data_IF_994787942252
#
_entry.id   IF_994787942252
#
_cell.length_a   1.000
_cell.length_b   1.000
_cell.length_c   1.000
_cell.angle_alpha   90.00
_cell.angle_beta   90.00
_cell.angle_gamma   90.00
#
_symmetry.space_group_name_H-M   'P 1'
#
loop_
_entity.id
_entity.type
_entity.pdbx_description
1 polymer ?
#
# COMPACT_ATOMS: atom_id res chain seq x y z
N UNK A 1 17.38 -54.55 -1.33
CA UNK A 1 17.87 -53.09 -1.21
C UNK A 1 16.43 -52.36 -1.13
N UNK A 2 16.29 -52.10 -0.01
CA UNK A 2 15.38 -51.19 0.34
C UNK A 2 14.96 -49.64 -0.04
N UNK A 3 14.92 -49.11 -1.09
CA UNK A 3 14.43 -47.79 -1.63
C UNK A 3 13.81 -46.97 -0.54
N UNK A 4 14.28 -46.22 0.37
CA UNK A 4 12.96 -45.49 1.56
C UNK A 4 13.59 -44.14 0.56
N UNK A 5 12.16 -44.15 -0.14
CA UNK A 5 11.47 -43.01 -0.37
C UNK A 5 11.24 -42.02 0.69
N UNK A 6 12.03 -41.01 0.67
CA UNK A 6 12.21 -39.17 1.60
C UNK A 6 10.99 -38.87 0.88
N UNK A 7 9.62 -39.30 1.56
CA UNK A 7 8.57 -37.94 1.09
C UNK A 7 9.21 -37.08 1.86
N UNK A 8 9.63 -35.79 1.60
CA UNK A 8 9.54 -34.89 1.91
C UNK A 8 8.50 -33.83 1.77
N UNK A 9 7.41 -33.82 2.92
CA UNK A 9 6.14 -33.28 3.56
C UNK A 9 6.73 -31.88 2.97
N UNK A 10 6.48 -31.53 2.13
CA UNK A 10 6.46 -29.81 2.02
C UNK A 10 5.00 -29.24 2.39
N UNK A 11 5.39 -29.01 4.21
CA UNK A 11 4.50 -28.30 4.92
C UNK A 11 4.60 -26.56 4.65
N UNK A 12 3.46 -26.51 3.29
CA UNK A 12 2.97 -25.30 2.94
C UNK A 12 2.54 -24.79 4.53
N UNK A 13 3.00 -23.80 5.02
CA UNK A 13 2.74 -23.09 6.48
C UNK A 13 2.19 -21.78 5.30
N UNK A 14 1.18 -21.90 5.19
CA UNK A 14 0.47 -20.65 4.88
C UNK A 14 1.40 -19.07 6.22
N UNK A 15 2.74 -18.91 5.65
CA UNK A 15 3.23 -17.77 6.18
C UNK A 15 2.71 -16.72 5.14
N UNK A 16 1.92 -15.97 5.37
CA UNK A 16 1.91 -14.91 4.71
C UNK A 16 3.10 -14.05 4.70
N UNK A 17 3.74 -14.87 3.50
CA UNK A 17 4.93 -14.24 3.12
C UNK A 17 4.67 -12.21 2.63
N UNK A 18 4.97 -11.24 3.69
CA UNK A 18 5.11 -10.04 3.47
C UNK A 18 6.21 -9.73 2.72
N UNK A 19 5.99 -9.24 1.36
CA UNK A 19 7.34 -9.21 0.61
C UNK A 19 8.24 -8.10 1.00
N UNK A 20 9.36 -8.16 1.38
CA UNK A 20 10.22 -6.98 1.65
C UNK A 20 10.69 -5.79 0.60
N UNK A 21 10.43 -5.18 0.58
CA UNK A 21 11.30 -4.02 -0.59
C UNK A 21 12.43 -4.18 -1.29
N UNK A 22 12.65 -4.42 -2.79
CA UNK A 22 13.82 -4.55 -3.10
C UNK A 22 14.50 -3.02 -3.23
N UNK A 23 16.20 -3.11 -3.30
CA UNK A 23 16.89 -1.88 -3.12
C UNK A 23 16.15 -0.85 -4.10
N UNK A 24 15.83 -1.24 -5.41
CA UNK A 24 15.46 -0.24 -6.40
C UNK A 24 14.44 0.43 -6.12
N UNK A 25 13.31 -0.33 -5.15
CA UNK A 25 11.64 0.00 -4.87
C UNK A 25 12.15 1.20 -3.73
N UNK A 26 13.19 1.05 -2.56
CA UNK A 26 13.56 1.43 -1.67
C UNK A 26 14.32 2.90 -2.07
N UNK A 27 15.33 2.97 -3.26
CA UNK A 27 15.50 4.24 -3.93
C UNK A 27 14.28 4.87 -4.52
N UNK A 28 13.56 4.15 -5.28
CA UNK A 28 12.71 5.05 -6.07
C UNK A 28 11.70 6.02 -4.72
N UNK A 29 11.22 5.02 -4.09
CA UNK A 29 10.37 5.78 -2.50
C UNK A 29 11.19 6.94 -2.05
N UNK A 30 12.88 6.66 -2.11
CA UNK A 30 13.63 7.71 -1.64
C UNK A 30 13.57 9.04 -2.05
N UNK A 31 13.80 9.34 -3.30
CA UNK A 31 14.10 9.86 -4.46
C UNK A 31 13.22 10.97 -5.41
N UNK A 32 12.11 9.86 -5.42
CA UNK A 32 10.57 9.91 -6.12
C UNK A 32 11.21 9.59 -7.93
N UNK A 33 11.92 9.02 -7.69
CA UNK A 33 12.77 8.72 -8.96
C UNK A 33 12.09 7.59 -9.92
N UNK A 34 11.13 7.68 -11.00
CA UNK A 34 10.84 6.83 -11.47
C UNK A 34 10.96 6.38 -13.01
N UNK A 35 12.44 6.59 -13.12
CA UNK A 35 12.89 6.43 -14.72
C UNK A 35 12.92 5.17 -15.26
N UNK A 36 13.28 3.83 -14.08
CA UNK A 36 13.23 2.74 -13.99
C UNK A 36 11.35 1.80 -13.58
N UNK A 37 10.71 2.85 -13.98
CA UNK A 37 9.48 2.14 -12.66
C UNK A 37 9.04 0.89 -13.60
N UNK A 38 8.82 0.90 -14.78
CA UNK A 38 8.24 -0.60 -15.71
C UNK A 38 9.09 -1.33 -15.68
N UNK A 39 10.86 -1.22 -15.03
CA UNK A 39 11.64 -2.56 -14.74
C UNK A 39 10.85 -3.19 -13.39
N UNK A 40 10.91 -2.37 -12.71
CA UNK A 40 10.77 -2.34 -11.34
C UNK A 40 9.39 -2.58 -10.21
N UNK A 41 8.83 -2.24 -11.20
CA UNK A 41 7.31 -2.39 -10.87
C UNK A 41 6.29 -3.29 -11.85
N UNK A 42 6.29 -4.47 -11.63
CA UNK A 42 5.06 -5.12 -12.29
C UNK A 42 3.44 -5.27 -12.22
N UNK A 43 3.12 -6.30 -13.40
CA UNK A 43 1.77 -6.61 -13.07
C UNK A 43 1.73 -7.50 -11.27
N UNK A 44 2.94 -7.98 -11.23
CA UNK A 44 2.94 -9.21 -10.36
C UNK A 44 3.33 -8.85 -9.24
N UNK A 45 3.84 -7.27 -9.07
CA UNK A 45 4.41 -6.50 -7.59
C UNK A 45 3.68 -5.80 -7.42
N UNK A 46 2.69 -4.70 -8.11
CA UNK A 46 2.05 -4.09 -7.94
C UNK A 46 0.99 -3.73 -7.12
N UNK A 47 0.38 -4.96 -6.92
CA UNK A 47 -0.60 -4.93 -5.54
C UNK A 47 -0.22 -6.25 -4.48
N UNK A 48 0.63 -5.67 -4.12
CA UNK A 48 1.80 -6.66 -3.20
C UNK A 48 1.67 -5.74 -1.68
N UNK A 49 1.24 -6.46 -0.70
CA UNK A 49 1.91 -5.77 0.62
C UNK A 49 3.51 -5.94 0.78
N UNK A 50 3.86 -4.99 1.21
CA UNK A 50 5.70 -4.92 1.61
C UNK A 50 5.85 -4.24 2.90
N UNK A 51 6.35 -5.38 3.97
CA UNK A 51 6.95 -5.16 4.99
C UNK A 51 7.91 -4.50 5.11
N UNK A 52 7.90 -3.16 6.32
CA UNK A 52 8.82 -2.11 6.57
C UNK A 52 8.50 -2.14 8.23
N UNK A 53 9.57 -2.54 9.17
CA UNK A 53 9.78 -2.92 10.18
C UNK A 53 8.47 -3.79 10.52
N UNK A 54 7.43 -2.79 11.54
CA UNK A 54 6.39 -3.93 12.13
C UNK A 54 5.38 -3.57 11.37
N UNK A 55 4.93 -2.62 10.51
CA UNK A 55 3.92 -2.37 9.91
C UNK A 55 4.11 -2.71 8.11
N UNK A 56 3.25 -3.03 7.22
CA UNK A 56 2.87 -3.44 5.85
C UNK A 56 2.02 -2.47 5.13
N UNK A 57 2.48 -1.92 4.00
CA UNK A 57 2.08 -1.31 2.74
C UNK A 57 1.88 -1.71 1.49
N UNK A 58 1.07 -1.35 0.97
CA UNK A 58 0.88 -1.17 -0.70
C UNK A 58 2.25 -0.22 -1.39
N UNK A 59 2.60 -0.05 -2.40
CA UNK A 59 3.68 0.51 -2.93
C UNK A 59 2.60 2.16 -2.94
N UNK A 60 1.56 2.35 -3.03
CA UNK A 60 0.77 3.58 -3.08
C UNK A 60 0.41 4.14 -2.06
N UNK A 61 0.67 3.30 -0.86
CA UNK A 61 0.57 3.48 0.70
C UNK A 61 1.92 4.16 0.79
N UNK A 62 2.90 3.42 0.65
CA UNK A 62 4.03 4.06 0.36
C UNK A 62 4.55 5.42 -0.21
N UNK A 63 4.06 5.00 -0.97
CA UNK A 63 4.30 6.87 -1.93
C UNK A 63 3.42 8.07 -1.63
N UNK A 64 2.30 7.72 -0.91
CA UNK A 64 1.68 8.27 0.25
C UNK A 64 2.34 9.04 1.59
N UNK A 65 2.85 7.78 2.15
CA UNK A 65 3.64 7.97 2.95
C UNK A 65 4.88 8.70 2.72
N UNK A 66 5.69 8.73 2.22
CA UNK A 66 7.18 9.43 1.45
C UNK A 66 6.71 10.52 0.69
N UNK A 67 5.46 11.19 0.43
CA UNK A 67 4.80 11.97 -0.16
C UNK A 67 5.64 11.87 -1.65
N UNK A 68 5.68 11.04 -2.14
CA UNK A 68 6.38 10.71 -3.89
C UNK A 68 5.44 10.66 -4.65
N UNK A 69 5.43 11.45 -5.00
CA UNK A 69 4.36 12.27 -6.58
C UNK A 69 4.49 11.69 -7.41
N UNK A 70 5.60 11.70 -8.20
CA UNK A 70 5.68 11.13 -9.15
C UNK A 70 5.83 9.28 -9.05
N UNK A 71 6.28 8.97 -8.38
CA UNK A 71 5.83 7.51 -8.03
C UNK A 71 3.71 6.87 -7.83
N UNK A 72 3.70 7.70 -7.01
CA UNK A 72 2.42 8.04 -6.55
C UNK A 72 1.38 8.64 -8.06
N UNK A 73 1.44 9.07 -9.12
CA UNK A 73 0.97 9.18 -9.91
C UNK A 73 1.17 7.87 -11.10
N UNK A 74 2.43 7.29 -11.31
CA UNK A 74 2.63 6.55 -12.17
C UNK A 74 2.07 5.09 -11.51
N UNK A 75 1.84 4.87 -10.15
CA UNK A 75 1.29 3.59 -9.61
C UNK A 75 -0.41 4.04 -9.85
N UNK A 76 -1.00 4.96 -10.45
CA UNK A 76 -2.74 5.54 -10.46
C UNK A 76 -2.48 5.40 -12.12
N UNK A 77 -2.04 5.61 -12.75
CA UNK A 77 -1.50 5.40 -14.40
C UNK A 77 -2.14 4.05 -14.60
N UNK A 78 -1.08 2.77 -13.80
CA UNK A 78 -0.50 1.57 -13.98
C UNK A 78 -2.02 0.82 -13.53
N UNK A 79 -2.79 1.88 -12.65
CA UNK A 79 -4.33 1.06 -12.20
C UNK A 79 -3.91 0.19 -11.03
N UNK A 80 -2.74 0.51 -9.86
CA UNK A 80 -2.66 -0.20 -8.71
C UNK A 80 -3.83 0.35 -8.28
N UNK A 81 -3.94 -1.08 -7.63
CA UNK A 81 -5.21 -0.97 -6.44
C UNK A 81 -5.53 0.07 -5.15
N UNK A 82 -6.61 0.60 -5.59
CA UNK A 82 -6.78 2.12 -4.91
C UNK A 82 -7.06 1.72 -3.64
N UNK A 83 -7.62 0.54 -2.95
CA UNK A 83 -8.42 -0.49 -1.99
C UNK A 83 -7.84 -1.50 -1.67
N UNK A 84 -6.33 -1.38 -1.61
CA UNK A 84 -5.84 -2.79 -1.23
C UNK A 84 -5.31 -2.54 0.31
N UNK A 85 -5.77 -3.29 1.12
CA UNK A 85 -5.59 -3.19 2.73
C UNK A 85 -4.39 -3.95 3.03
N UNK A 86 -3.51 -3.27 3.58
CA UNK A 86 -2.01 -3.53 4.10
C UNK A 86 -2.12 -2.95 5.70
N UNK A 87 -1.59 -4.10 6.51
CA UNK A 87 -1.78 -3.19 8.01
C UNK A 87 -3.33 -2.66 8.86
N UNK A 88 -3.95 -3.58 7.94
CA UNK A 88 -5.77 -2.99 8.41
C UNK A 88 -5.37 -1.89 7.85
N UNK A 89 -4.70 -0.71 6.86
CA UNK A 89 -5.27 0.14 5.86
C UNK A 89 -5.61 0.50 4.42
N UNK A 90 -6.43 1.28 4.51
CA UNK A 90 -6.73 1.63 2.73
C UNK A 90 -5.51 2.67 2.46
N UNK A 91 -5.05 2.82 1.02
CA UNK A 91 -4.28 3.47 0.90
C UNK A 91 -5.04 5.01 1.26
N UNK A 92 -6.36 5.38 1.24
CA UNK A 92 -7.59 6.03 1.48
C UNK A 92 -7.21 6.34 3.12
N UNK A 93 -7.29 5.35 4.15
CA UNK A 93 -7.03 5.69 5.35
C UNK A 93 -5.28 6.32 5.97
N UNK A 94 -4.47 5.65 4.61
CA UNK A 94 -2.99 6.26 4.79
C UNK A 94 -2.58 7.73 4.32
N UNK A 95 -3.56 8.15 3.41
CA UNK A 95 -3.54 9.52 3.12
C UNK A 95 -4.22 10.39 4.35
N UNK A 96 -5.29 9.97 5.02
CA UNK A 96 -6.01 10.65 5.93
C UNK A 96 -5.32 10.99 7.22
N UNK A 97 -4.25 9.61 7.67
CA UNK A 97 -3.21 9.24 8.79
C UNK A 97 -2.47 10.78 8.46
N UNK A 98 -1.71 10.84 7.37
CA UNK A 98 -0.47 11.03 6.99
C UNK A 98 -0.94 12.69 6.86
N UNK A 99 -2.25 13.15 6.89
CA UNK A 99 -2.52 14.19 6.39
C UNK A 99 -2.00 14.77 4.81
N UNK A 100 -2.43 13.94 3.88
CA UNK A 100 -2.23 14.14 2.33
C UNK A 100 -2.77 14.20 1.62
N UNK A 101 -3.32 16.10 1.32
CA UNK A 101 -4.48 16.26 1.41
C UNK A 101 -4.63 15.88 -0.22
N UNK A 102 -3.79 16.01 -1.06
CA UNK A 102 -3.86 16.11 -2.55
C UNK A 102 -3.28 15.20 -2.97
N UNK A 103 -3.10 13.53 -2.20
CA UNK A 103 -3.45 12.42 -2.16
C UNK A 103 -4.85 11.82 -2.36
N UNK A 104 -5.14 12.34 -0.96
CA UNK A 104 -6.92 12.20 -0.40
C UNK A 104 -7.70 12.70 -1.89
N UNK A 105 -7.51 13.78 -2.44
CA UNK A 105 -8.10 14.40 -3.37
C UNK A 105 -8.00 13.36 -4.74
N UNK A 106 -7.31 13.32 -5.41
CA UNK A 106 -7.23 11.84 -6.52
C UNK A 106 -7.52 10.70 -6.33
N UNK A 107 -7.02 10.03 -5.00
CA UNK A 107 -7.85 9.15 -4.42
C UNK A 107 -9.06 8.77 -4.39
N UNK A 108 -10.12 9.74 -4.21
CA UNK A 108 -10.86 10.38 -4.44
C UNK A 108 -12.13 9.97 -5.97
N UNK A 109 -11.32 11.21 -6.66
CA UNK A 109 -11.51 11.21 -7.57
C UNK A 109 -11.37 10.39 -8.54
N UNK A 110 -10.59 9.05 -8.76
CA UNK A 110 -10.17 7.87 -8.80
C UNK A 110 -11.19 6.86 -8.59
N UNK A 111 -11.99 6.67 -7.73
CA UNK A 111 -12.76 5.45 -7.11
C UNK A 111 -12.19 5.14 -5.71
N UNK A 112 -11.41 5.78 -5.24
CA UNK A 112 -11.06 5.09 -3.95
C UNK A 112 -12.41 4.93 -3.07
N UNK A 113 -13.06 4.22 -2.39
CA UNK A 113 -13.52 3.76 -1.58
C UNK A 113 -13.78 4.56 -0.45
N UNK A 114 -14.52 5.29 0.29
CA UNK A 114 -14.23 6.38 1.37
C UNK A 114 -15.24 5.57 2.64
N UNK A 115 -15.77 4.44 2.06
CA UNK A 115 -16.51 3.75 3.44
C UNK A 115 -16.34 2.45 3.43
N UNK A 116 -14.84 2.20 3.28
CA UNK A 116 -14.42 0.86 3.47
C UNK A 116 -13.88 1.37 5.11
N UNK A 117 -14.00 0.21 5.76
CA UNK A 117 -13.77 -0.05 7.00
C UNK A 117 -12.66 -1.16 7.64
N UNK A 118 -11.95 -0.88 8.54
CA UNK A 118 -10.94 -1.61 9.29
C UNK A 118 -11.31 -2.30 10.38
N UNK A 119 -10.52 -3.51 10.58
CA UNK A 119 -10.98 -4.41 11.45
C UNK A 119 -11.59 -3.92 12.66
N UNK A 120 -11.06 -2.68 13.23
CA UNK A 120 -12.04 -1.79 14.15
C UNK A 120 -13.21 -1.28 13.59
N UNK A 121 -13.95 -1.22 12.88
CA UNK A 121 -14.39 -0.38 11.80
C UNK A 121 -14.66 1.47 11.61
N UNK A 122 -13.19 1.42 11.65
CA UNK A 122 -13.01 2.87 11.81
C UNK A 122 -12.14 2.69 9.99
N UNK A 123 -13.06 4.40 9.15
CA UNK A 123 -13.16 4.62 7.85
C UNK A 123 -12.04 5.84 7.67
N UNK A 124 -11.44 6.75 6.40
CA UNK A 124 -10.68 7.04 6.22
C UNK A 124 -11.03 8.03 7.12
N UNK A 125 -12.03 8.66 7.29
CA UNK A 125 -12.62 10.08 7.81
C UNK A 125 -12.48 10.03 9.63
N UNK A 126 -12.31 8.46 9.88
CA UNK A 126 -12.00 8.54 11.31
C UNK A 126 -10.58 8.75 11.84
N UNK A 127 -9.53 8.47 10.87
CA UNK A 127 -8.34 8.61 11.16
C UNK A 127 -7.94 10.33 10.75
N UNK A 128 -9.18 10.90 9.85
CA UNK A 128 -8.36 12.42 9.14
C UNK A 128 -9.01 13.19 10.48
N UNK A 129 -10.22 12.76 11.80
CA UNK A 129 -10.43 13.32 12.69
C UNK A 129 -9.71 13.21 13.63
N UNK A 130 -9.44 11.98 13.75
CA UNK A 130 -8.07 11.32 15.15
C UNK A 130 -6.58 11.74 14.70
N UNK A 131 -6.15 12.40 13.81
CA UNK A 131 -5.07 12.95 13.24
C UNK A 131 -5.45 14.33 13.34
N UNK A 132 -6.10 15.06 12.99
CA UNK A 132 -6.45 16.58 13.32
C UNK A 132 -6.57 17.52 12.25
N UNK A 133 -7.30 16.60 11.03
CA UNK A 133 -6.73 17.15 9.72
C UNK A 133 -8.25 17.51 8.86
N UNK A 134 -8.55 18.22 9.58
CA UNK A 134 -10.37 19.03 9.03
C UNK A 134 -10.64 18.87 7.90
N UNK A 135 -9.02 19.55 6.66
CA UNK A 135 -10.11 19.54 5.24
C UNK A 135 -10.10 18.09 4.86
N UNK A 136 -9.26 17.20 5.47
CA UNK A 136 -9.17 15.75 4.36
C UNK A 136 -10.88 15.33 5.39
N UNK A 137 -10.66 15.25 6.78
CA UNK A 137 -12.43 15.11 7.09
C UNK A 137 -13.58 15.06 6.48
N UNK A 138 -13.46 16.74 6.29
CA UNK A 138 -14.60 17.60 4.70
C UNK A 138 -14.83 16.48 3.62
N UNK A 139 -13.64 16.54 2.79
CA UNK A 139 -13.54 16.11 1.74
C UNK A 139 -13.98 14.33 1.97
N UNK A 140 -13.97 13.60 3.32
CA UNK A 140 -14.37 12.07 3.10
C UNK A 140 -15.59 12.06 3.67
N UNK A 141 -16.90 13.05 3.80
CA UNK A 141 -17.54 12.91 5.11
C UNK A 141 -18.36 12.77 3.60
#
# INVERSE_FOLDING_TARGET
MKKTTLIIAIIFSSFSFSQELSNEMKHMLKFDNTGNFSEIVTKDNINKCYSIKESSYSLLSLAIKTQSKELFNKLIEEKADLNLICDDKSPLMFAAKYGAVDFTKILLHKGADKNMTNKKGYKAYDYAVNYKFPEIAELLK
#
